data_IF_578371244415
#
_entry.id   IF_578371244415
#
_cell.length_a   1.000
_cell.length_b   1.000
_cell.length_c   1.000
_cell.angle_alpha   90.00
_cell.angle_beta   90.00
_cell.angle_gamma   90.00
#
_symmetry.space_group_name_H-M   'P 1'
#
loop_
_entity.id
_entity.type
_entity.pdbx_description
1 polymer ?
#
# COMPACT_ATOMS: atom_id res chain seq x y z
N UNK A 1 -4.05 -6.31 -10.99
CA UNK A 1 -5.52 -5.59 -11.25
C UNK A 1 -5.89 -5.89 -9.72
N UNK A 2 -6.47 -7.04 -9.41
CA UNK A 2 -6.26 -6.93 -8.15
C UNK A 2 -5.89 -5.95 -7.06
N UNK A 3 -4.73 -6.03 -6.93
CA UNK A 3 -3.97 -5.24 -5.88
C UNK A 3 -4.30 -3.84 -5.63
N UNK A 4 -4.58 -3.31 -7.09
CA UNK A 4 -5.11 -1.95 -6.73
C UNK A 4 -6.60 -1.76 -7.24
N UNK A 5 -7.60 -2.92 -7.15
CA UNK A 5 -9.03 -2.38 -6.66
C UNK A 5 -8.81 -2.54 -5.23
N UNK A 6 -7.72 -3.21 -4.57
CA UNK A 6 -7.55 -3.34 -3.20
C UNK A 6 -7.38 -2.67 -2.15
N UNK A 7 -6.17 -1.52 -2.75
CA UNK A 7 -5.92 -0.19 -2.40
C UNK A 7 -6.95 0.43 -3.05
N UNK A 8 -7.97 0.60 -4.01
CA UNK A 8 -8.87 1.51 -4.10
C UNK A 8 -10.26 1.56 -3.23
N UNK A 9 -10.38 0.30 -2.82
CA UNK A 9 -11.28 -0.34 -1.56
C UNK A 9 -10.62 0.35 -0.15
N UNK A 10 -9.59 0.00 0.14
CA UNK A 10 -9.10 0.25 1.28
C UNK A 10 -8.62 1.51 1.38
N UNK A 11 -8.14 2.46 0.48
CA UNK A 11 -7.67 3.99 0.18
C UNK A 11 -6.30 3.94 0.73
N UNK A 12 -5.88 3.04 1.58
CA UNK A 12 -4.43 2.83 2.34
C UNK A 12 -4.18 2.02 3.68
N UNK A 13 -2.97 1.07 2.67
CA UNK A 13 -3.02 -0.42 3.42
C UNK A 13 -1.69 -0.71 3.19
N UNK A 14 -1.26 -1.73 4.61
CA UNK A 14 0.02 -2.21 4.07
C UNK A 14 0.14 -3.52 3.70
N UNK A 15 1.07 -4.05 3.24
CA UNK A 15 1.30 -5.26 2.51
C UNK A 15 0.64 -6.17 3.23
N UNK A 16 0.67 -6.58 4.07
CA UNK A 16 0.12 -7.41 4.49
C UNK A 16 -1.80 -7.10 5.22
N UNK A 17 -2.49 -6.02 4.96
CA UNK A 17 -3.61 -6.03 4.75
C UNK A 17 -3.84 -6.39 3.46
N UNK A 18 -3.44 -5.86 2.63
CA UNK A 18 -3.93 -6.13 0.93
C UNK A 18 -3.69 -7.81 0.76
N UNK A 19 -2.46 -8.49 1.87
CA UNK A 19 -2.41 -9.90 1.91
C UNK A 19 -3.70 -10.61 2.11
N UNK A 20 -4.43 -9.82 3.34
CA UNK A 20 -5.78 -10.80 4.30
C UNK A 20 -6.35 -9.91 3.28
N UNK A 21 -6.62 -9.12 2.44
CA UNK A 21 -8.06 -8.48 1.51
C UNK A 21 -8.43 -9.52 0.62
N UNK A 22 -7.48 -9.93 -0.16
CA UNK A 22 -7.42 -10.51 -1.41
C UNK A 22 -6.62 -12.17 -1.35
N UNK A 23 -6.55 -12.49 -0.04
CA UNK A 23 -5.99 -13.72 -0.01
C UNK A 23 -4.76 -14.36 -0.62
N UNK A 24 -3.88 -13.33 -0.87
CA UNK A 24 -2.42 -13.90 -1.61
C UNK A 24 -1.59 -13.12 -0.71
N UNK A 25 -0.39 -14.53 -0.64
CA UNK A 25 0.72 -13.83 0.60
C UNK A 25 1.54 -12.76 0.41
N UNK A 26 1.73 -12.25 1.29
CA UNK A 26 2.50 -10.80 1.54
C UNK A 26 3.79 -10.74 0.83
N UNK A 27 4.47 -11.66 0.90
CA UNK A 27 5.77 -11.36 -0.15
C UNK A 27 5.23 -11.22 -1.95
N UNK A 28 4.18 -11.55 -2.30
CA UNK A 28 3.80 -11.84 -3.76
C UNK A 28 3.43 -10.12 -3.90
N UNK A 29 2.46 -9.69 -2.97
CA UNK A 29 2.13 -8.23 -2.92
C UNK A 29 3.35 -7.52 -2.81
N UNK A 30 4.13 -7.35 -1.68
CA UNK A 30 5.31 -6.42 -1.93
C UNK A 30 5.99 -6.41 -3.01
N UNK A 31 6.25 -7.63 -3.56
CA UNK A 31 6.74 -7.54 -4.84
C UNK A 31 6.27 -6.89 -5.99
N UNK A 32 4.58 -7.43 -6.03
CA UNK A 32 3.90 -6.23 -6.76
C UNK A 32 4.11 -4.66 -6.66
N UNK A 33 3.33 -4.39 -5.44
CA UNK A 33 3.59 -2.76 -4.84
C UNK A 33 5.06 -2.08 -5.12
N UNK A 34 6.15 -3.10 -5.52
CA UNK A 34 7.61 -2.39 -5.78
C UNK A 34 7.46 -2.00 -7.28
N UNK A 35 6.52 -3.30 -7.89
CA UNK A 35 6.80 -3.09 -9.55
C UNK A 35 5.89 -1.75 -9.80
N UNK A 36 4.59 -1.83 -8.96
CA UNK A 36 3.83 -0.69 -9.52
C UNK A 36 4.26 0.96 -8.82
N UNK A 37 5.01 0.60 -7.83
CA UNK A 37 6.22 2.08 -7.34
C UNK A 37 6.75 2.41 -8.58
N UNK A 38 7.79 1.45 -8.96
CA UNK A 38 8.11 2.14 -10.53
C UNK A 38 7.62 2.29 -11.77
N UNK A 39 6.11 1.44 -11.76
CA UNK A 39 5.17 1.91 -13.32
C UNK A 39 4.33 3.30 -12.20
N UNK A 40 4.17 4.02 -11.68
CA UNK A 40 4.26 5.48 -10.58
C UNK A 40 2.88 5.26 -10.56
N UNK A 41 2.33 4.02 -10.20
CA UNK A 41 0.53 3.77 -10.03
C UNK A 41 0.43 4.23 -8.90
N UNK A 42 0.99 4.28 -8.01
CA UNK A 42 1.34 3.89 -6.17
C UNK A 42 2.11 4.64 -5.74
N UNK A 43 1.87 4.64 -4.29
CA UNK A 43 2.74 5.62 -3.79
C UNK A 43 3.22 4.79 -2.04
N UNK A 44 4.28 5.10 -1.77
CA UNK A 44 4.89 4.50 -0.60
C UNK A 44 4.60 4.85 0.95
N UNK A 45 4.08 5.33 2.18
CA UNK A 45 4.06 5.97 2.76
C UNK A 45 5.25 5.08 4.33
N UNK A 46 6.46 5.79 4.51
CA UNK A 46 6.92 5.15 5.84
C UNK A 46 6.25 5.70 6.82
N UNK A 47 5.88 4.44 7.64
CA UNK A 47 5.17 4.81 9.08
C UNK A 47 6.34 5.04 9.77
N UNK A 48 6.10 6.17 11.00
CA UNK A 48 6.81 5.86 12.32
C UNK A 48 6.25 4.97 13.44
N UNK A 49 7.79 4.81 14.30
CA UNK A 49 7.22 3.98 15.18
C UNK A 49 6.44 4.18 15.69
N UNK A 50 5.65 5.51 16.21
CA UNK A 50 4.66 5.78 16.82
C UNK A 50 3.33 4.96 16.29
N UNK A 51 3.41 5.68 14.57
CA UNK A 51 2.02 4.81 13.96
C UNK A 51 2.13 3.63 14.16
N UNK A 52 3.27 2.79 13.73
CA UNK A 52 3.40 1.39 14.27
C UNK A 52 3.04 0.78 15.15
N UNK A 53 3.14 1.48 16.25
CA UNK A 53 3.17 0.87 17.56
C UNK A 53 1.24 1.04 18.35
N UNK A 54 0.48 2.23 17.59
CA UNK A 54 -0.62 2.12 17.42
C UNK A 54 -1.63 1.50 16.73
N UNK A 55 -1.00 0.73 16.16
CA UNK A 55 -1.46 -0.58 15.33
C UNK A 55 -1.32 -1.46 16.10
N UNK A 56 -0.77 -1.57 17.15
CA UNK A 56 -0.26 -3.10 17.89
C UNK A 56 0.38 -4.01 17.25
N UNK A 57 1.23 -3.29 16.33
CA UNK A 57 2.40 -3.98 15.62
C UNK A 57 4.04 -3.78 16.36
N UNK A 58 4.24 -4.95 16.09
CA UNK A 58 5.92 -4.76 16.80
C UNK A 58 6.68 -4.08 15.58
N UNK A 59 7.21 -2.89 16.10
CA UNK A 59 8.39 -2.04 15.51
C UNK A 59 9.41 -2.69 15.29
N UNK A 60 9.80 -3.69 14.20
CA UNK A 60 11.03 -3.88 13.65
C UNK A 60 11.32 -3.51 12.44
N UNK A 61 12.41 -2.71 12.44
CA UNK A 61 12.96 -1.89 10.66
C UNK A 61 12.00 -0.88 10.35
N UNK A 62 11.64 -1.20 8.91
CA UNK A 62 11.02 -0.19 8.25
C UNK A 62 9.70 -0.70 8.13
N UNK A 63 8.73 0.24 8.37
CA UNK A 63 7.27 -0.01 7.92
C UNK A 63 6.77 0.89 6.91
N UNK A 64 5.42 -0.17 6.07
CA UNK A 64 5.60 1.01 5.24
C UNK A 64 3.92 0.52 4.99
N UNK A 65 2.74 1.87 5.05
CA UNK A 65 1.73 1.52 4.02
C UNK A 65 1.71 1.89 2.56
N UNK A 66 0.60 1.58 1.76
CA UNK A 66 0.74 2.04 0.08
C UNK A 66 -0.64 2.49 0.05
N UNK A 67 -0.52 3.07 -1.01
CA UNK A 67 -1.52 4.22 -1.59
C UNK A 67 -1.75 4.08 -3.21
N UNK A 68 -2.89 3.96 -3.93
CA UNK A 68 -2.63 4.63 -5.46
C UNK A 68 -2.70 6.22 -5.59
N UNK A 69 -1.35 6.70 -6.57
CA UNK A 69 -1.40 7.57 -6.51
C UNK A 69 -2.46 8.38 -7.58
N UNK A 70 -3.34 9.44 -7.14
CA UNK A 70 -3.78 10.32 -6.92
C UNK A 70 -3.75 10.58 -8.35
N UNK A 71 -3.87 9.88 -10.04
CA UNK A 71 -3.91 11.24 -10.98
C UNK A 71 -5.25 12.27 -11.14
N UNK A 72 -4.91 13.50 -10.76
CA UNK A 72 -5.54 14.63 -10.49
C UNK A 72 -6.34 14.33 -11.88
N UNK A 73 -7.52 14.22 -12.22
CA UNK A 73 -8.40 14.02 -13.89
C UNK A 73 -7.59 15.81 -14.11
N UNK A 74 -6.51 15.88 -15.09
CA UNK A 74 -6.85 16.98 -15.77
C UNK A 74 -8.15 17.29 -16.25
N UNK A 75 -8.79 18.48 -15.33
CA UNK A 75 -9.82 19.25 -15.81
C UNK A 75 -9.81 19.22 -17.52
N UNK A 76 -10.24 18.54 -18.02
CA UNK A 76 -10.79 19.13 -19.54
C UNK A 76 -11.56 20.43 -19.37
N UNK A 77 -11.05 21.64 -19.56
CA UNK A 77 -11.77 22.87 -20.50
C UNK A 77 -12.85 23.14 -19.22
#
# INVERSE_FOLDING_TARGET
QEILDALEELEVATAQELSEFIDVGAISIRNSLNRLLREMEVEKIELTRTEVLQEGIKFSGKHFKWKIKQTRPLKKD
#
